data_IF_100703795936
#
_entry.id   IF_100703795936
#
_cell.length_a   1.000
_cell.length_b   1.000
_cell.length_c   1.000
_cell.angle_alpha   90.00
_cell.angle_beta   90.00
_cell.angle_gamma   90.00
#
_symmetry.space_group_name_H-M   'P 1'
#
loop_
_entity.id
_entity.type
_entity.pdbx_description
1 polymer ?
#
# COMPACT_ATOMS: atom_id res chain seq x y z
N UNK A 1 -78.48 -3.58 22.30
CA UNK A 1 -77.07 -3.18 22.62
C UNK A 1 -76.14 -3.85 22.28
N UNK A 2 -75.76 -4.11 21.30
CA UNK A 2 -74.42 -4.18 20.19
C UNK A 2 -73.15 -3.98 20.97
N UNK A 3 -72.66 -4.81 21.61
CA UNK A 3 -70.58 -4.26 21.89
C UNK A 3 -70.01 -4.92 20.81
N UNK A 4 -69.59 -3.32 20.22
CA UNK A 4 -68.34 -3.69 19.14
C UNK A 4 -67.17 -4.37 19.64
N UNK A 5 -66.31 -5.44 19.29
CA UNK A 5 -65.08 -5.46 20.31
C UNK A 5 -64.27 -5.22 18.90
N UNK A 6 -63.39 -3.85 19.27
CA UNK A 6 -62.51 -3.55 18.08
C UNK A 6 -60.81 -4.69 18.78
N UNK A 7 -61.03 -5.35 17.60
CA UNK A 7 -59.43 -6.09 17.35
C UNK A 7 -58.31 -5.21 16.90
N UNK A 8 -57.67 -4.78 17.94
CA UNK A 8 -56.29 -3.86 17.01
C UNK A 8 -55.44 -4.99 17.29
N UNK A 9 -55.07 -4.93 15.91
CA UNK A 9 -53.89 -6.06 15.57
C UNK A 9 -52.78 -5.35 14.86
N UNK A 10 -51.67 -5.59 16.40
CA UNK A 10 -50.67 -4.80 16.31
C UNK A 10 -49.78 -5.38 15.59
N UNK A 11 -49.87 -5.08 14.40
CA UNK A 11 -48.10 -5.77 13.62
C UNK A 11 -47.08 -5.47 13.93
N UNK A 12 -46.57 -6.30 14.51
CA UNK A 12 -44.96 -6.32 14.76
C UNK A 12 -44.49 -6.36 13.32
N UNK A 13 -44.52 -5.43 12.66
CA UNK A 13 -43.07 -5.31 11.63
C UNK A 13 -41.56 -5.66 12.28
N UNK A 14 -41.38 -6.95 12.12
CA UNK A 14 -39.70 -7.05 12.25
C UNK A 14 -38.59 -6.65 11.11
N UNK A 15 -38.11 -5.24 11.31
CA UNK A 15 -37.12 -4.97 10.90
C UNK A 15 -36.14 -5.56 10.71
N UNK A 16 -35.79 -6.71 9.92
CA UNK A 16 -35.07 -7.91 9.53
C UNK A 16 -34.18 -6.42 8.57
N UNK A 17 -33.49 -5.91 9.55
CA UNK A 17 -32.01 -5.28 9.33
C UNK A 17 -30.89 -6.31 8.55
N UNK A 18 -30.80 -6.68 7.40
CA UNK A 18 -29.94 -6.93 6.81
C UNK A 18 -28.69 -6.32 7.10
N UNK A 19 -27.79 -7.17 7.71
CA UNK A 19 -27.01 -6.39 7.77
C UNK A 19 -25.59 -7.20 6.92
N UNK A 20 -25.61 -6.09 5.84
CA UNK A 20 -24.78 -6.23 4.98
C UNK A 20 -23.34 -6.61 5.59
N UNK A 21 -22.82 -8.33 5.29
CA UNK A 21 -21.46 -9.03 5.55
C UNK A 21 -20.97 -7.18 5.05
N UNK A 22 -20.15 -6.55 5.93
CA UNK A 22 -19.24 -5.62 6.15
C UNK A 22 -18.17 -5.65 4.98
N UNK A 23 -18.25 -5.30 3.71
CA UNK A 23 -17.37 -6.01 2.04
C UNK A 23 -16.32 -4.50 2.34
N UNK A 24 -15.66 -5.20 1.22
CA UNK A 24 -14.85 -3.84 0.80
C UNK A 24 -15.88 -3.39 -0.69
N UNK A 25 -15.40 -1.74 -1.20
CA UNK A 25 -15.90 -1.65 -2.59
C UNK A 25 -14.59 -0.85 -2.61
N UNK A 26 -13.92 -1.44 -3.53
CA UNK A 26 -12.96 -0.47 -4.16
C UNK A 26 -13.94 0.28 -5.71
N UNK A 27 -13.57 1.89 -5.32
CA UNK A 27 -14.10 2.52 -6.32
C UNK A 27 -12.95 3.46 -7.35
N UNK A 28 -12.91 3.48 -8.22
CA UNK A 28 -11.79 4.58 -9.11
C UNK A 28 -11.92 4.90 -10.15
N UNK A 29 -10.89 5.63 -10.67
CA UNK A 29 -10.84 6.09 -11.89
C UNK A 29 -9.91 5.55 -12.69
N UNK A 30 -10.28 6.07 -13.87
CA UNK A 30 -8.86 5.45 -14.76
C UNK A 30 -8.62 6.60 -16.28
N UNK A 31 -7.47 7.34 -16.06
CA UNK A 31 -7.14 8.33 -17.10
C UNK A 31 -6.90 7.77 -18.01
N UNK A 32 -7.09 8.37 -19.43
CA UNK A 32 -7.37 8.31 -20.47
C UNK A 32 -7.32 6.36 -20.96
N UNK A 33 -8.87 5.88 -19.71
CA UNK A 33 -8.65 4.39 -20.88
C UNK A 33 -10.06 4.54 -20.92
N UNK A 34 -10.30 3.57 -21.99
CA UNK A 34 -11.80 4.12 -23.10
C UNK A 34 -12.65 3.72 -22.38
N UNK A 35 -14.15 3.94 -22.59
CA UNK A 35 -14.86 2.81 -22.07
C UNK A 35 -15.31 1.37 -23.29
N UNK A 36 -15.21 0.45 -22.20
CA UNK A 36 -15.42 -0.81 -22.48
C UNK A 36 -13.81 -1.74 -22.10
N UNK A 37 -12.82 -0.86 -22.02
CA UNK A 37 -11.75 -1.13 -21.82
C UNK A 37 -11.83 -2.26 -20.08
N UNK A 38 -10.78 -3.03 -19.92
CA UNK A 38 -11.16 -4.07 -18.60
C UNK A 38 -9.84 -3.74 -17.51
N UNK A 39 -10.54 -3.13 -16.70
CA UNK A 39 -9.38 -3.16 -15.09
C UNK A 39 -9.45 -4.63 -14.55
N UNK A 40 -8.58 -5.39 -13.83
CA UNK A 40 -8.34 -6.42 -13.56
C UNK A 40 -7.86 -6.31 -11.47
N UNK A 41 -8.90 -6.77 -10.65
CA UNK A 41 -7.94 -7.37 -9.51
C UNK A 41 -6.88 -7.84 -9.48
N UNK A 42 -5.71 -8.21 -8.84
CA UNK A 42 -4.90 -9.13 -9.18
C UNK A 42 -4.25 -9.44 -7.97
N UNK A 43 -3.71 -10.53 -7.54
CA UNK A 43 -2.24 -11.37 -6.56
C UNK A 43 -1.36 -11.27 -7.19
N UNK A 44 0.04 -10.62 -6.50
CA UNK A 44 1.18 -11.20 -7.32
C UNK A 44 1.57 -12.45 -7.20
N UNK A 45 2.13 -13.41 -7.77
CA UNK A 45 2.92 -14.81 -7.68
C UNK A 45 3.98 -14.51 -7.98
N UNK A 46 4.94 -15.96 -7.65
CA UNK A 46 6.05 -16.38 -8.31
C UNK A 46 5.97 -16.57 -9.76
N UNK A 47 5.29 -16.39 -10.35
CA UNK A 47 4.78 -16.73 -11.56
C UNK A 47 4.46 -15.23 -12.29
N UNK A 48 4.20 -14.31 -11.32
CA UNK A 48 3.38 -13.22 -11.83
C UNK A 48 2.66 -12.45 -11.73
N UNK A 49 1.13 -12.71 -12.14
CA UNK A 49 0.19 -11.87 -11.83
C UNK A 49 -1.09 -12.64 -12.30
N UNK A 50 -1.61 -13.15 -10.99
CA UNK A 50 -3.44 -13.89 -10.90
C UNK A 50 -4.30 -13.22 -10.84
N UNK A 51 -5.31 -13.13 -12.10
CA UNK A 51 -6.45 -11.88 -11.63
C UNK A 51 -7.48 -13.17 -11.11
N UNK A 52 -8.07 -12.04 -10.08
CA UNK A 52 -8.83 -12.34 -8.80
C UNK A 52 -10.29 -12.15 -9.53
N UNK A 53 -10.22 -10.97 -10.29
CA UNK A 53 -11.48 -10.37 -10.90
C UNK A 53 -11.26 -9.31 -11.34
N UNK A 54 -12.29 -8.61 -12.57
CA UNK A 54 -12.13 -7.98 -13.72
C UNK A 54 -13.11 -7.14 -13.84
N UNK A 55 -13.35 -5.78 -13.90
CA UNK A 55 -14.89 -5.03 -14.49
C UNK A 55 -14.31 -3.87 -15.57
N UNK A 56 -15.14 -3.98 -16.60
CA UNK A 56 -15.39 -3.07 -17.60
C UNK A 56 -15.64 -1.26 -16.89
N UNK A 57 -14.49 -0.50 -17.93
CA UNK A 57 -14.51 1.01 -17.72
C UNK A 57 -15.86 1.60 -18.19
N UNK A 58 -16.92 2.33 -17.68
CA UNK A 58 -17.61 3.30 -17.77
C UNK A 58 -17.67 4.35 -17.62
N UNK A 59 -17.99 5.93 -18.39
CA UNK A 59 -17.59 6.73 -17.94
C UNK A 59 -15.88 7.24 -17.38
N UNK A 60 -14.79 6.52 -17.25
CA UNK A 60 -14.04 6.30 -16.76
C UNK A 60 -13.43 6.12 -15.40
N UNK A 61 -14.37 5.23 -15.27
CA UNK A 61 -14.69 4.85 -13.69
C UNK A 61 -15.04 3.04 -13.81
N UNK A 62 -14.50 2.67 -12.43
CA UNK A 62 -14.55 1.21 -12.33
C UNK A 62 -15.22 0.79 -11.19
N UNK A 63 -15.46 -0.25 -10.57
CA UNK A 63 -15.75 -0.45 -9.30
C UNK A 63 -15.83 -2.16 -8.83
N UNK A 64 -15.03 -2.56 -7.58
CA UNK A 64 -15.02 -3.99 -7.29
C UNK A 64 -15.81 -4.07 -6.05
N UNK A 65 -16.11 -4.80 -5.90
CA UNK A 65 -16.72 -5.22 -4.56
C UNK A 65 -16.74 -6.48 -4.16
N UNK A 66 -16.44 -7.07 -2.60
CA UNK A 66 -15.83 -8.34 -2.24
C UNK A 66 -16.19 -8.72 -0.75
N UNK A 67 -15.58 -9.71 -0.15
CA UNK A 67 -15.74 -9.93 0.81
C UNK A 67 -14.03 -9.71 1.66
N UNK A 68 -13.73 -8.93 2.34
CA UNK A 68 -12.21 -9.22 2.54
C UNK A 68 -11.95 -10.36 3.25
N UNK A 69 -10.57 -10.73 3.47
CA UNK A 69 -10.23 -11.39 4.16
C UNK A 69 -10.17 -11.05 5.49
N UNK A 70 -9.53 -12.24 6.69
CA UNK A 70 -9.81 -11.85 7.98
C UNK A 70 -8.70 -10.66 8.53
N UNK A 71 -7.42 -10.44 7.62
CA UNK A 71 -6.14 -9.24 7.73
C UNK A 71 -6.40 -8.58 6.54
N UNK A 72 -6.08 -7.26 6.25
CA UNK A 72 -5.78 -6.70 5.06
C UNK A 72 -4.92 -7.35 4.30
N UNK A 73 -4.67 -7.58 3.06
CA UNK A 73 -3.93 -8.01 1.70
C UNK A 73 -3.85 -7.19 0.86
N UNK A 74 -2.75 -7.66 0.67
CA UNK A 74 -2.26 -6.37 -0.48
C UNK A 74 -2.73 -7.47 -2.18
N UNK A 75 -3.02 -6.00 -2.73
CA UNK A 75 -3.25 -6.47 -4.17
C UNK A 75 -3.18 -5.56 -5.23
N UNK A 76 -3.33 -5.50 -6.69
CA UNK A 76 -3.00 -5.22 -7.24
C UNK A 76 -4.38 -4.59 -8.49
N UNK A 77 -4.96 -3.35 -8.43
CA UNK A 77 -5.29 -2.70 -9.49
C UNK A 77 -4.84 -2.63 -11.17
N UNK A 78 -4.92 -3.44 -11.21
CA UNK A 78 -4.22 -3.04 -13.07
C UNK A 78 -4.77 -3.23 -14.51
N UNK A 79 -4.78 -2.11 -15.05
CA UNK A 79 -4.63 -1.65 -16.59
C UNK A 79 -3.70 -2.04 -17.33
N UNK A 80 -4.30 -3.00 -18.73
CA UNK A 80 -2.89 -2.95 -19.65
C UNK A 80 -3.73 -3.70 -20.97
N UNK A 81 -3.43 -2.33 -21.99
CA UNK A 81 -3.46 -2.51 -23.17
C UNK A 81 -2.86 -1.88 -24.07
N UNK A 82 -1.95 -2.86 -25.34
CA UNK A 82 -0.99 -2.57 -25.95
C UNK A 82 0.55 -1.93 -25.42
N UNK A 83 1.01 -0.69 -25.51
CA UNK A 83 2.15 -0.34 -24.61
C UNK A 83 1.38 0.51 -23.10
N UNK A 84 0.51 0.84 -22.76
CA UNK A 84 -0.14 1.40 -22.22
C UNK A 84 -0.69 0.79 -20.47
N UNK A 85 0.78 1.02 -19.43
CA UNK A 85 0.39 0.12 -18.44
C UNK A 85 0.12 1.15 -17.40
N UNK A 86 -0.98 0.45 -16.31
CA UNK A 86 -1.47 1.14 -15.11
C UNK A 86 -1.08 0.35 -13.80
N UNK A 87 -0.75 0.42 -12.67
CA UNK A 87 -1.07 -0.23 -11.61
C UNK A 87 -0.98 0.12 -10.49
N UNK A 88 -1.84 -0.18 -9.65
CA UNK A 88 -2.12 0.19 -7.93
C UNK A 88 -2.22 -0.53 -6.88
N UNK A 89 -1.07 -0.82 -5.85
CA UNK A 89 -1.52 -1.74 -5.07
C UNK A 89 -2.16 -1.16 -4.13
N UNK A 90 -3.20 -2.43 -3.62
CA UNK A 90 -4.15 -1.58 -3.22
C UNK A 90 -4.33 -2.45 -1.71
N UNK A 91 -4.45 -2.25 -0.26
CA UNK A 91 -5.04 -3.00 0.97
C UNK A 91 -6.39 -3.26 1.00
N UNK A 92 -6.51 -4.88 0.62
CA UNK A 92 -8.05 -5.38 0.44
C UNK A 92 -8.66 -5.05 1.95
N UNK A 93 -9.31 -4.75 2.55
CA UNK A 93 -10.05 -4.44 3.93
C UNK A 93 -11.18 -3.75 3.92
N UNK A 94 -11.68 -3.81 5.37
CA UNK A 94 -12.95 -3.21 5.06
C UNK A 94 -13.42 -1.98 4.97
N UNK A 95 -14.37 -1.34 4.04
CA UNK A 95 -14.15 0.03 3.54
C UNK A 95 -14.38 0.45 2.61
N UNK A 96 -14.34 1.54 1.67
CA UNK A 96 -14.46 2.44 0.76
C UNK A 96 -12.88 2.60 0.17
N UNK A 97 -12.28 1.66 -0.32
CA UNK A 97 -11.04 2.34 -1.09
C UNK A 97 -10.93 3.06 -2.63
N UNK A 98 -10.65 3.89 -2.54
CA UNK A 98 -10.36 4.66 -3.57
C UNK A 98 -9.33 4.60 -4.47
N UNK A 99 -9.22 4.36 -5.80
CA UNK A 99 -8.30 4.47 -6.59
C UNK A 99 -8.17 5.22 -7.48
N UNK A 100 -7.06 5.72 -7.89
CA UNK A 100 -6.85 6.98 -9.37
C UNK A 100 -5.70 6.19 -10.27
N UNK A 101 -5.96 5.17 -11.06
CA UNK A 101 -5.01 5.26 -12.05
C UNK A 101 -4.86 5.55 -13.05
N UNK A 102 -3.03 6.11 -12.76
CA UNK A 102 -2.77 7.29 -13.78
C UNK A 102 -1.65 6.40 -14.32
N UNK A 103 -1.59 6.78 -15.94
CA UNK A 103 -0.10 6.31 -16.47
C UNK A 103 1.14 7.25 -15.51
N UNK A 104 0.97 8.05 -14.93
CA UNK A 104 2.59 8.61 -14.01
C UNK A 104 2.65 8.10 -12.64
N UNK A 105 1.56 8.35 -12.41
CA UNK A 105 1.09 8.04 -10.74
C UNK A 105 0.06 7.61 -10.17
N UNK A 106 -0.07 6.02 -9.97
CA UNK A 106 -1.81 5.64 -9.35
C UNK A 106 -1.44 6.03 -8.13
N UNK A 107 -2.55 6.64 -7.86
CA UNK A 107 -3.43 6.86 -5.72
C UNK A 107 -4.21 6.15 -5.26
N UNK A 108 -4.07 5.83 -3.89
CA UNK A 108 -5.30 4.97 -3.16
C UNK A 108 -4.99 6.09 -2.19
N UNK A 109 -6.55 5.50 -1.52
CA UNK A 109 -7.22 6.59 -0.19
C UNK A 109 -8.38 5.57 0.32
N UNK A 110 -8.57 5.81 1.52
CA UNK A 110 -10.01 5.74 1.80
C UNK A 110 -10.35 4.98 2.94
N UNK A 111 -8.96 4.07 3.79
CA UNK A 111 -9.12 3.18 4.47
C UNK A 111 -7.60 2.93 4.99
N UNK A 112 -8.03 2.62 6.28
CA UNK A 112 -6.42 3.16 7.28
C UNK A 112 -5.25 2.45 7.03
N UNK A 113 -5.07 1.13 6.10
CA UNK A 113 -4.11 0.80 5.38
C UNK A 113 -3.45 1.24 4.38
N UNK A 114 -4.86 1.33 3.50
CA UNK A 114 -4.74 2.07 1.92
C UNK A 114 -4.07 3.56 2.48
N UNK A 115 -4.58 4.54 3.14
CA UNK A 115 -3.76 6.02 3.64
C UNK A 115 -2.22 6.12 3.96
N UNK A 116 -1.92 4.74 4.98
CA UNK A 116 -0.86 4.93 5.43
C UNK A 116 -0.04 4.63 4.16
N UNK A 117 -0.09 3.38 3.48
CA UNK A 117 0.67 3.45 2.23
C UNK A 117 1.01 4.59 1.35
N UNK A 118 -0.46 5.15 1.22
CA UNK A 118 0.22 6.66 0.22
C UNK A 118 0.75 7.52 1.01
N UNK A 119 0.64 7.86 1.71
CA UNK A 119 1.55 8.82 2.87
C UNK A 119 2.59 8.25 2.90
N UNK A 120 2.85 6.90 3.28
CA UNK A 120 4.44 5.92 3.23
C UNK A 120 5.16 7.12 1.48
N UNK A 121 4.80 6.31 0.69
CA UNK A 121 5.03 6.51 -0.77
C UNK A 121 5.00 8.31 -1.37
N UNK A 122 4.33 9.13 -0.61
CA UNK A 122 4.41 10.28 -1.41
C UNK A 122 5.77 10.49 -0.66
N UNK A 123 6.05 10.50 1.16
CA UNK A 123 7.44 10.81 1.92
C UNK A 123 8.49 10.21 0.99
N UNK A 124 8.19 9.00 0.65
CA UNK A 124 9.48 8.34 -0.01
C UNK A 124 9.96 8.77 -1.49
N UNK A 125 9.25 9.09 -2.43
CA UNK A 125 9.11 10.12 -3.67
C UNK A 125 9.52 11.29 -3.33
N UNK A 126 9.37 12.19 -2.47
CA UNK A 126 9.66 13.51 -2.39
C UNK A 126 11.35 13.48 -2.01
N UNK A 127 11.61 12.70 -0.84
CA UNK A 127 12.98 12.38 -0.27
C UNK A 127 13.75 11.85 -1.15
N UNK A 128 13.29 10.91 -2.48
CA UNK A 128 14.08 10.54 -3.46
C UNK A 128 14.13 11.52 -4.57
N UNK A 129 13.25 12.48 -4.84
CA UNK A 129 13.09 13.54 -5.80
C UNK A 129 14.35 14.84 -5.38
N UNK A 130 14.08 15.14 -3.89
CA UNK A 130 15.38 16.00 -3.13
C UNK A 130 16.27 15.26 -3.83
N UNK A 131 16.96 14.38 -3.49
CA UNK A 131 18.30 14.02 -3.36
C UNK A 131 18.72 13.69 -5.22
N UNK A 132 17.91 13.34 -5.98
CA UNK A 132 18.02 13.11 -7.41
C UNK A 132 18.28 14.86 -7.70
N UNK A 133 17.44 15.71 -7.11
CA UNK A 133 17.59 16.93 -7.75
C UNK A 133 18.83 17.48 -6.84
N UNK A 134 18.94 17.48 -6.12
CA UNK A 134 20.80 18.09 -5.71
C UNK A 134 21.79 17.14 -6.26
N UNK A 135 21.55 15.99 -6.49
CA UNK A 135 22.74 15.03 -7.27
C UNK A 135 22.69 15.65 -8.72
N UNK A 136 21.56 15.97 -8.98
CA UNK A 136 21.69 16.38 -10.94
C UNK A 136 22.73 17.85 -10.55
N UNK A 137 22.32 18.54 -9.61
CA UNK A 137 22.98 20.21 -9.90
C UNK A 137 24.39 20.06 -9.46
N UNK A 138 24.59 19.15 -8.07
CA UNK A 138 26.14 18.78 -8.18
C UNK A 138 27.16 18.29 -9.98
N UNK A 139 26.41 17.04 -10.10
CA UNK A 139 26.55 16.95 -11.30
C UNK A 139 26.91 17.76 -12.44
N UNK A 140 25.83 18.71 -12.46
CA UNK A 140 25.72 19.53 -13.62
C UNK A 140 26.49 20.73 -13.61
N UNK A 141 26.78 21.22 -12.34
CA UNK A 141 27.72 22.35 -12.30
C UNK A 141 28.97 22.64 -12.60
N UNK A 142 29.47 23.12 -13.77
CA UNK A 142 30.69 23.05 -14.25
C UNK A 142 32.16 23.62 -13.45
N UNK A 143 31.47 24.31 -12.63
CA UNK A 143 31.91 25.49 -12.11
C UNK A 143 32.56 25.45 -10.71
N UNK A 144 31.85 24.02 -10.43
CA UNK A 144 32.40 23.54 -8.78
C UNK A 144 33.98 23.20 -8.72
N UNK A 145 34.76 23.59 -8.14
CA UNK A 145 36.23 22.79 -7.82
C UNK A 145 36.00 21.84 -7.28
N UNK A 146 36.86 20.80 -7.44
CA UNK A 146 37.00 19.23 -6.41
C UNK A 146 35.99 18.83 -5.10
N UNK A 147 36.95 20.23 -4.33
CA UNK A 147 36.67 20.28 -2.45
C UNK A 147 35.13 21.00 -2.39
N UNK A 148 34.99 21.77 -3.30
CA UNK A 148 33.20 22.11 -3.08
C UNK A 148 32.60 20.86 -3.62
N UNK A 149 32.27 19.85 -4.77
CA UNK A 149 32.23 18.95 -5.33
C UNK A 149 31.98 18.05 -4.07
N UNK A 150 33.21 17.69 -3.45
CA UNK A 150 33.11 16.67 -2.33
C UNK A 150 32.69 17.03 -1.04
N UNK A 151 32.84 18.57 -0.88
CA UNK A 151 31.50 18.82 0.58
C UNK A 151 30.23 18.95 0.01
N UNK A 152 29.48 18.86 -1.22
CA UNK A 152 28.17 18.84 -1.06
C UNK A 152 28.12 17.20 -1.22
N UNK A 153 28.67 16.35 -1.99
CA UNK A 153 28.75 15.16 -1.67
C UNK A 153 28.16 14.48 -0.48
N UNK A 154 28.99 15.21 0.99
CA UNK A 154 28.90 14.72 1.83
C UNK A 154 27.43 14.99 2.32
N UNK A 155 27.08 16.28 2.27
CA UNK A 155 25.75 16.81 2.59
C UNK A 155 24.63 15.83 1.82
N UNK A 156 25.31 15.16 0.60
CA UNK A 156 23.97 14.53 -0.22
C UNK A 156 23.70 13.26 0.70
N UNK A 157 25.01 12.46 1.29
CA UNK A 157 24.77 11.17 2.00
C UNK A 157 24.58 11.72 3.01
N UNK A 158 24.98 12.89 4.10
CA UNK A 158 23.93 13.11 4.96
C UNK A 158 22.24 13.12 4.97
N UNK A 159 22.03 13.54 4.16
CA UNK A 159 20.56 13.74 3.71
C UNK A 159 19.99 12.08 2.91
N UNK A 160 20.30 11.47 3.01
CA UNK A 160 20.69 10.13 2.56
C UNK A 160 20.04 9.26 3.56
N UNK A 161 20.97 9.34 4.60
CA UNK A 161 20.82 9.27 6.23
C UNK A 161 19.91 9.27 6.47
N UNK A 162 19.43 10.91 6.45
CA UNK A 162 18.37 11.58 7.54
C UNK A 162 16.54 10.37 6.51
N UNK A 163 16.66 10.41 5.66
CA UNK A 163 16.05 10.28 4.24
C UNK A 163 15.54 8.39 4.85
N UNK A 164 16.78 7.78 4.93
CA UNK A 164 16.27 6.64 5.41
C UNK A 164 15.74 6.23 6.92
N UNK A 165 16.27 7.32 7.77
CA UNK A 165 15.91 7.10 9.19
C UNK A 165 14.40 7.83 9.35
N UNK A 166 13.96 8.69 8.67
CA UNK A 166 12.78 8.90 8.10
C UNK A 166 11.86 7.85 7.22
N UNK A 167 12.44 6.82 6.75
CA UNK A 167 11.72 6.04 6.47
C UNK A 167 11.33 4.60 7.36
N UNK A 168 12.46 4.53 7.69
CA UNK A 168 12.32 3.30 9.19
C UNK A 168 11.50 4.10 10.29
N UNK A 169 11.42 5.34 10.32
CA UNK A 169 10.35 5.93 11.47
C UNK A 169 8.95 5.64 10.93
N UNK A 170 8.38 5.84 10.12
CA UNK A 170 7.53 5.41 9.15
C UNK A 170 6.80 4.55 9.62
N UNK A 171 7.92 3.61 8.65
CA UNK A 171 7.67 1.63 8.93
C UNK A 171 7.34 1.07 10.64
N UNK A 172 8.52 2.14 11.71
CA UNK A 172 8.06 1.55 13.05
C UNK A 172 6.89 1.87 13.64
N UNK A 173 6.46 3.00 13.19
CA UNK A 173 5.09 3.67 14.00
C UNK A 173 4.33 2.79 13.12
N UNK A 174 4.02 2.66 11.98
CA UNK A 174 3.12 1.65 11.19
C UNK A 174 3.22 -0.04 11.76
N UNK A 175 4.09 -0.76 12.07
CA UNK A 175 4.24 -1.79 12.19
C UNK A 175 3.34 -3.28 12.49
N UNK A 176 2.25 -2.81 12.99
CA UNK A 176 1.09 -3.33 14.01
C UNK A 176 -0.31 -3.21 12.76
N UNK A 177 -0.25 -3.01 11.80
CA UNK A 177 -1.00 -2.83 10.38
C UNK A 177 -0.07 -3.57 9.12
N UNK A 178 -1.22 -4.18 8.39
CA UNK A 178 -0.96 -4.99 7.05
C UNK A 178 0.45 -3.56 6.23
N UNK A 179 -0.18 -2.73 6.11
CA UNK A 179 0.99 -1.29 5.70
C UNK A 179 1.79 -1.25 6.20
N UNK A 180 2.38 -1.27 7.20
CA UNK A 180 3.47 -1.25 7.85
C UNK A 180 4.08 -2.80 7.83
N UNK A 181 3.70 -4.17 8.05
CA UNK A 181 4.59 -5.41 7.84
C UNK A 181 4.75 -5.41 6.36
N UNK A 182 4.00 -4.96 5.33
CA UNK A 182 4.77 -4.55 4.00
C UNK A 182 5.57 -4.02 3.92
N UNK A 183 5.68 -2.65 4.59
CA UNK A 183 6.51 -1.96 3.88
C UNK A 183 7.83 -2.21 4.80
N UNK A 184 7.76 -2.91 6.18
CA UNK A 184 9.04 -3.54 6.65
C UNK A 184 9.69 -4.88 5.80
N UNK A 185 8.92 -5.60 5.21
CA UNK A 185 9.15 -6.31 4.18
C UNK A 185 9.87 -6.07 3.19
N UNK A 186 9.42 -4.64 2.62
CA UNK A 186 10.18 -4.43 1.61
C UNK A 186 11.40 -3.36 1.49
N UNK A 187 11.37 -2.55 3.07
CA UNK A 187 12.71 -1.65 3.21
C UNK A 187 13.79 -2.63 3.86
N UNK A 188 13.04 -3.82 5.00
CA UNK A 188 13.87 -4.34 6.16
C UNK A 188 15.93 -4.52 5.94
N UNK A 189 15.86 -5.11 4.46
CA UNK A 189 17.11 -4.85 3.87
C UNK A 189 17.63 -4.36 3.47
N UNK A 190 17.31 -3.04 3.72
CA UNK A 190 18.08 -1.80 3.77
C UNK A 190 18.43 -1.36 4.88
N UNK A 191 17.68 -1.57 6.42
CA UNK A 191 17.98 -0.70 7.11
C UNK A 191 19.34 -2.12 8.20
N UNK A 192 20.04 -1.36 9.19
CA UNK A 192 20.88 -2.06 10.20
C UNK A 192 19.92 -3.27 10.98
N UNK A 193 20.88 -4.14 11.02
CA UNK A 193 20.03 -5.54 11.70
C UNK A 193 19.20 -5.17 12.85
N UNK A 194 20.02 -4.56 13.74
CA UNK A 194 20.07 -4.11 15.32
C UNK A 194 18.49 -3.51 15.02
N UNK A 195 17.91 -2.56 14.02
CA UNK A 195 16.77 -1.61 13.60
C UNK A 195 15.83 -2.57 13.74
N UNK A 196 16.13 -3.55 12.56
CA UNK A 196 14.93 -4.31 12.05
C UNK A 196 14.68 -5.61 13.01
N UNK A 197 15.47 -6.15 13.62
CA UNK A 197 14.89 -7.36 14.53
C UNK A 197 14.13 -6.76 15.82
N UNK A 198 14.13 -5.81 16.26
CA UNK A 198 12.53 -5.02 17.54
C UNK A 198 11.57 -5.23 16.71
N UNK A 199 11.37 -4.98 15.28
CA UNK A 199 10.60 -4.54 14.54
C UNK A 199 9.67 -5.99 14.34
N UNK A 200 10.66 -7.05 13.47
CA UNK A 200 10.14 -8.54 13.28
C UNK A 200 9.12 -9.14 14.65
N UNK A 201 9.80 -8.73 15.76
CA UNK A 201 9.00 -8.91 17.31
C UNK A 201 7.93 -8.31 17.48
N UNK A 202 7.45 -7.11 16.90
CA UNK A 202 6.57 -6.06 16.88
C UNK A 202 5.56 -7.08 15.45
N UNK A 203 5.52 -7.36 15.00
CA UNK A 203 4.57 -7.84 13.57
C UNK A 203 3.81 -8.85 14.36
N UNK A 204 2.40 -8.35 14.19
CA UNK A 204 1.05 -9.39 14.55
C UNK A 204 1.03 -10.57 14.16
N UNK A 205 0.89 -11.69 15.00
CA UNK A 205 0.10 -12.86 14.60
C UNK A 205 -0.37 -13.17 13.38
N UNK A 206 -0.90 -12.39 13.14
CA UNK A 206 -2.06 -13.10 11.96
C UNK A 206 -0.84 -12.80 10.57
N UNK A 207 0.28 -11.84 10.53
CA UNK A 207 1.29 -12.38 9.46
C UNK A 207 2.38 -12.97 9.52
N UNK A 208 2.70 -13.80 10.89
CA UNK A 208 3.32 -14.89 11.34
C UNK A 208 3.98 -15.55 9.82
N UNK A 209 2.63 -16.19 8.90
CA UNK A 209 2.74 -17.25 7.77
C UNK A 209 3.43 -16.33 6.66
N UNK A 210 3.24 -15.10 6.65
CA UNK A 210 3.71 -14.22 4.92
C UNK A 210 4.98 -14.70 5.41
N UNK A 211 4.98 -15.03 3.75
CA UNK A 211 6.69 -15.84 3.24
C UNK A 211 7.44 -14.08 3.08
N UNK A 212 6.71 -12.96 2.59
CA UNK A 212 7.98 -12.04 2.90
C UNK A 212 8.37 -11.92 4.01
N UNK A 213 7.65 -11.86 5.18
CA UNK A 213 7.81 -11.71 6.69
C UNK A 213 8.99 -12.95 6.97
N UNK A 214 8.98 -13.99 6.13
CA UNK A 214 9.92 -15.31 7.07
C UNK A 214 11.19 -14.74 6.32
N UNK A 215 11.12 -14.61 4.74
CA UNK A 215 12.24 -14.74 4.13
C UNK A 215 13.45 -13.34 5.02
N UNK A 216 11.87 -12.29 5.46
CA UNK A 216 13.44 -11.22 5.95
C UNK A 216 13.76 -11.41 7.44
N UNK A 217 13.39 -12.63 8.08
CA UNK A 217 13.84 -12.91 9.28
C UNK A 217 15.05 -14.19 9.02
N UNK A 218 14.88 -14.84 8.11
CA UNK A 218 16.12 -15.50 7.63
C UNK A 218 17.12 -14.81 7.47
N UNK A 219 16.89 -13.76 6.69
CA UNK A 219 17.57 -12.98 6.23
C UNK A 219 18.20 -11.83 7.22
N UNK A 220 17.82 -11.10 8.30
CA UNK A 220 18.43 -10.66 10.03
C UNK A 220 19.27 -11.85 10.57
N UNK A 221 18.71 -13.12 10.36
CA UNK A 221 19.48 -14.15 11.31
C UNK A 221 20.72 -14.57 10.55
N UNK A 222 20.68 -14.73 9.34
CA UNK A 222 21.99 -14.61 8.19
C UNK A 222 22.85 -13.69 8.91
N UNK A 223 22.73 -12.30 8.40
CA UNK A 223 23.15 -11.35 8.41
C UNK A 223 24.21 -10.88 9.74
N UNK A 224 23.13 -11.29 11.18
CA UNK A 224 23.70 -11.10 12.40
C UNK A 224 24.65 -12.37 12.87
N UNK A 225 24.39 -13.73 12.08
CA UNK A 225 25.61 -14.74 12.32
C UNK A 225 26.83 -14.24 11.54
N UNK A 226 26.67 -13.61 10.66
CA UNK A 226 27.71 -13.33 9.86
C UNK A 226 28.87 -11.94 10.62
N UNK A 227 28.45 -11.61 11.19
CA UNK A 227 28.54 -10.23 11.31
C UNK A 227 29.48 -10.79 12.90
N UNK A 228 29.12 -11.56 13.85
CA UNK A 228 30.07 -11.53 15.05
C UNK A 228 31.04 -12.80 14.48
N UNK A 229 31.53 -13.11 13.01
CA UNK A 229 32.62 -13.89 12.86
C UNK A 229 33.79 -12.79 11.75
#
# INVERSE_FOLDING_TARGET
MKKIVLFAAAGLMSLAACQEKAGYIIKGTAEGVADGDTVFLQKQTEEGFEALDSVVVKNGTFEFKGTPDSVAVSRFVTYMKGDARMAAMVFVEKGNIQVNLSPMESRISGTPNNDTYQKFMDEYQKIGKEMNDMYQKIKGDTLLTEVQRDSLMEVLDKKETEGMDRIYQLVSENIASAAGVHLLTMFGSSFEVEKVQPLLEKIPAAFANNEEVKALKEHVETVAKTAVG
#
